data_IF_013669605205
#
_entry.id   IF_013669605205
#
_cell.length_a   1.000
_cell.length_b   1.000
_cell.length_c   1.000
_cell.angle_alpha   90.00
_cell.angle_beta   90.00
_cell.angle_gamma   90.00
#
_symmetry.space_group_name_H-M   'P 1'
#
loop_
_entity.id
_entity.type
_entity.pdbx_description
1 polymer ?
#
# COMPACT_ATOMS: atom_id res chain seq x y z
N UNK A 1 12.54 6.90 24.15
CA UNK A 1 11.70 8.05 24.98
C UNK A 1 10.91 9.12 23.63
N UNK A 2 10.21 8.30 23.71
CA UNK A 2 8.89 8.97 24.68
C UNK A 2 7.34 7.53 25.22
N UNK A 3 6.97 7.52 26.17
CA UNK A 3 5.77 6.59 26.32
C UNK A 3 4.71 6.67 25.69
N UNK A 4 4.28 6.01 24.77
CA UNK A 4 3.06 6.21 24.36
C UNK A 4 2.26 5.83 25.86
N UNK A 5 1.26 5.96 26.68
CA UNK A 5 0.46 6.15 27.97
C UNK A 5 -0.28 5.14 27.61
N UNK A 6 -0.66 4.28 28.84
CA UNK A 6 -1.26 3.03 28.89
C UNK A 6 -3.07 3.77 28.05
N UNK A 7 -3.02 3.00 26.89
CA UNK A 7 -4.48 2.83 26.31
C UNK A 7 -5.45 2.94 27.62
N UNK A 8 -6.28 3.58 28.19
CA UNK A 8 -7.26 2.90 29.21
C UNK A 8 -8.30 2.02 28.20
N UNK A 9 -8.39 0.76 28.49
CA UNK A 9 -9.42 -0.45 28.20
C UNK A 9 -10.95 0.49 28.69
N UNK A 10 -11.97 1.52 27.99
CA UNK A 10 -12.62 1.54 28.59
C UNK A 10 -13.56 0.94 28.59
N UNK A 11 -13.98 -0.20 29.64
CA UNK A 11 -14.54 -1.11 29.85
C UNK A 11 -16.20 -0.59 29.62
N UNK A 12 -16.34 -2.01 29.24
CA UNK A 12 -18.02 -1.79 28.39
C UNK A 12 -19.12 -0.84 29.96
N UNK A 13 -19.29 0.30 29.71
CA UNK A 13 -20.54 0.61 30.82
C UNK A 13 -22.20 0.45 30.23
N UNK A 14 -22.35 -0.79 29.76
CA UNK A 14 -23.69 -1.06 28.92
C UNK A 14 -24.21 -1.88 29.68
N UNK A 15 -23.70 -2.74 31.05
CA UNK A 15 -24.20 -3.43 31.97
C UNK A 15 -23.74 -3.01 33.14
N UNK A 16 -24.33 -2.25 34.28
CA UNK A 16 -23.85 -1.72 35.62
C UNK A 16 -23.19 -2.29 35.88
N UNK A 17 -21.83 -2.35 36.68
CA UNK A 17 -20.98 -3.11 37.58
C UNK A 17 -21.50 -4.10 38.33
N UNK A 18 -21.84 -5.32 38.23
CA UNK A 18 -21.90 -6.24 39.02
C UNK A 18 -21.65 -6.21 40.22
N UNK A 19 -21.92 -5.31 41.06
CA UNK A 19 -21.34 -5.49 42.35
C UNK A 19 -21.57 -6.61 43.22
N UNK A 20 -22.80 -7.15 43.08
CA UNK A 20 -23.31 -8.56 43.94
C UNK A 20 -24.16 -9.20 42.75
N UNK A 21 -23.63 -10.44 43.14
CA UNK A 21 -24.26 -11.93 42.51
C UNK A 21 -25.31 -12.49 43.11
N UNK A 22 -26.23 -13.39 42.41
CA UNK A 22 -27.69 -13.65 42.97
C UNK A 22 -27.25 -14.20 43.98
N UNK A 23 -26.17 -15.31 44.47
CA UNK A 23 -26.38 -16.32 45.14
C UNK A 23 -26.26 -14.94 46.90
N UNK A 24 -25.46 -14.36 46.45
CA UNK A 24 -25.21 -13.04 47.68
C UNK A 24 -26.46 -12.24 47.72
N UNK A 25 -27.23 -12.47 46.65
CA UNK A 25 -28.85 -11.02 47.04
C UNK A 25 -29.50 -12.42 47.61
N UNK A 26 -29.60 -13.55 47.50
CA UNK A 26 -30.36 -14.39 48.05
C UNK A 26 -29.67 -14.62 49.51
N UNK A 27 -28.47 -14.61 49.65
CA UNK A 27 -27.83 -14.61 51.45
C UNK A 27 -28.63 -13.57 51.96
N UNK A 28 -28.73 -12.33 51.84
CA UNK A 28 -28.97 -11.78 52.18
C UNK A 28 -30.32 -11.32 52.72
N UNK A 29 -31.22 -11.44 51.43
CA UNK A 29 -32.69 -11.78 52.13
C UNK A 29 -33.09 -13.07 53.08
N UNK A 30 -32.36 -13.78 52.88
CA UNK A 30 -32.34 -15.53 53.91
C UNK A 30 -32.41 -14.75 55.31
N UNK A 31 -30.97 -13.88 55.39
CA UNK A 31 -30.48 -13.69 56.53
C UNK A 31 -31.71 -12.27 57.58
N UNK A 32 -32.12 -11.14 56.52
CA UNK A 32 -32.93 -10.76 57.11
C UNK A 32 -34.16 -11.23 57.61
N UNK A 33 -34.78 -12.43 56.00
CA UNK A 33 -36.12 -12.66 56.65
C UNK A 33 -36.05 -13.86 57.82
N UNK A 34 -35.02 -14.49 58.00
CA UNK A 34 -35.17 -15.72 59.16
C UNK A 34 -35.02 -14.92 60.55
N UNK A 35 -34.56 -14.04 60.70
CA UNK A 35 -35.01 -12.44 61.47
C UNK A 35 -36.73 -12.29 61.98
N UNK A 36 -37.22 -12.16 61.26
CA UNK A 36 -38.67 -11.85 61.39
C UNK A 36 -39.27 -13.12 61.32
N UNK A 37 -39.09 -14.53 60.34
CA UNK A 37 -39.87 -15.64 60.41
C UNK A 37 -40.52 -16.19 61.73
N UNK A 38 -39.63 -16.65 63.35
CA UNK A 38 -40.02 -16.99 64.13
C UNK A 38 -41.15 -16.59 65.00
N UNK A 39 -41.22 -15.01 64.28
CA UNK A 39 -42.43 -14.64 65.16
C UNK A 39 -43.73 -15.10 64.83
N UNK A 40 -43.61 -15.67 63.50
CA UNK A 40 -45.14 -16.56 62.64
C UNK A 40 -44.51 -17.81 63.03
N UNK A 41 -44.10 -18.48 63.89
CA UNK A 41 -44.32 -19.87 64.24
C UNK A 41 -43.14 -21.07 63.07
N UNK A 42 -42.75 -19.93 62.05
CA UNK A 42 -42.08 -20.99 60.86
C UNK A 42 -40.47 -20.84 60.60
N UNK A 43 -39.46 -21.66 60.81
CA UNK A 43 -38.55 -21.57 60.42
C UNK A 43 -37.97 -21.69 58.95
N UNK A 44 -36.95 -20.07 58.38
CA UNK A 44 -36.47 -20.21 56.75
C UNK A 44 -35.46 -21.14 56.64
N UNK A 45 -35.48 -22.54 55.56
CA UNK A 45 -34.07 -22.86 55.40
C UNK A 45 -33.66 -22.26 54.37
N UNK A 46 -33.69 -21.64 53.23
CA UNK A 46 -32.96 -21.23 52.02
C UNK A 46 -34.54 -20.43 51.30
N UNK A 47 -33.49 -19.41 50.19
CA UNK A 47 -34.53 -18.80 49.73
C UNK A 47 -33.81 -18.64 48.10
N UNK A 48 -34.90 -19.12 46.91
CA UNK A 48 -34.35 -19.21 45.96
C UNK A 48 -35.04 -18.74 45.00
N UNK A 49 -34.27 -17.77 43.98
CA UNK A 49 -34.68 -16.89 43.09
C UNK A 49 -35.44 -17.70 41.58
N UNK A 50 -36.50 -17.89 42.03
CA UNK A 50 -37.05 -18.72 40.76
C UNK A 50 -37.48 -18.58 39.16
N UNK A 51 -37.78 -16.83 39.10
CA UNK A 51 -37.55 -16.72 37.61
C UNK A 51 -37.61 -14.54 37.99
N UNK A 52 -36.87 -14.11 37.05
CA UNK A 52 -36.42 -12.82 36.86
C UNK A 52 -37.39 -12.60 35.46
N UNK A 53 -38.55 -11.91 35.59
CA UNK A 53 -39.35 -11.76 34.61
C UNK A 53 -38.72 -9.94 34.37
N UNK A 54 -38.22 -9.28 32.59
CA UNK A 54 -37.86 -8.73 32.03
C UNK A 54 -38.81 -8.21 31.97
N UNK A 55 -39.28 -7.14 31.89
CA UNK A 55 -40.05 -6.48 31.03
C UNK A 55 -39.77 -6.19 29.73
N UNK A 56 -40.42 -6.64 28.38
CA UNK A 56 -40.07 -7.15 26.82
C UNK A 56 -39.67 -5.72 25.74
N UNK A 57 -40.35 -4.37 26.53
CA UNK A 57 -39.65 -3.47 26.41
C UNK A 57 -38.55 -2.94 26.33
N UNK A 58 -37.93 -2.96 27.72
CA UNK A 58 -36.87 -2.81 28.34
C UNK A 58 -35.82 -3.64 27.67
N UNK A 59 -36.02 -5.19 27.39
CA UNK A 59 -34.67 -6.23 26.44
C UNK A 59 -34.99 -5.90 25.20
N UNK A 60 -35.85 -5.33 24.56
CA UNK A 60 -35.39 -4.77 23.03
C UNK A 60 -34.90 -3.28 22.88
N UNK A 61 -35.66 -2.83 23.91
CA UNK A 61 -34.32 -0.88 23.92
C UNK A 61 -32.70 -1.51 24.51
N UNK A 62 -32.55 -2.64 25.26
CA UNK A 62 -31.04 -3.04 25.10
C UNK A 62 -30.46 -3.78 23.87
N UNK A 63 -31.61 -4.54 23.00
CA UNK A 63 -30.74 -4.76 22.14
C UNK A 63 -30.42 -4.28 20.77
N UNK A 64 -31.76 -3.07 20.27
CA UNK A 64 -31.45 -1.86 19.80
C UNK A 64 -29.41 -1.60 20.05
N UNK A 65 -29.64 -0.85 21.32
CA UNK A 65 -28.30 -0.12 21.63
C UNK A 65 -27.54 -0.87 21.53
N UNK A 66 -27.17 -2.02 22.01
CA UNK A 66 -26.14 -3.00 21.06
C UNK A 66 -26.16 -3.33 19.99
N UNK A 67 -27.34 -3.25 18.92
CA UNK A 67 -26.61 -2.91 18.02
C UNK A 67 -26.33 -1.94 16.94
N UNK A 68 -26.86 -0.78 17.92
CA UNK A 68 -26.15 0.13 17.50
C UNK A 68 -25.17 0.90 17.69
N UNK A 69 -24.47 0.04 19.22
CA UNK A 69 -22.70 0.42 18.96
C UNK A 69 -22.11 -0.62 18.26
N UNK A 70 -22.74 -2.02 18.18
CA UNK A 70 -21.77 -2.52 17.62
C UNK A 70 -21.85 -2.09 15.63
N UNK A 71 -22.83 -2.04 15.12
CA UNK A 71 -22.35 -0.83 13.88
C UNK A 71 -21.39 -0.06 13.68
N UNK A 72 -21.75 0.99 14.94
CA UNK A 72 -20.56 2.32 15.17
C UNK A 72 -19.56 1.81 15.37
N UNK A 73 -19.03 0.88 15.98
CA UNK A 73 -17.57 0.40 16.08
C UNK A 73 -17.15 -0.26 15.08
N UNK A 74 -18.28 -1.19 14.40
CA UNK A 74 -17.83 -2.10 12.90
C UNK A 74 -17.59 -1.13 11.35
N UNK A 75 -18.22 0.02 11.53
CA UNK A 75 -18.44 1.14 10.84
C UNK A 75 -16.11 2.31 11.00
N UNK A 76 -16.65 2.51 12.69
CA UNK A 76 -15.04 2.95 12.63
C UNK A 76 -13.84 2.63 12.51
N UNK A 77 -14.03 0.59 12.72
CA UNK A 77 -12.87 0.10 12.02
C UNK A 77 -12.79 -0.09 10.72
N UNK A 78 -13.95 -0.02 10.12
CA UNK A 78 -13.60 -0.13 8.15
C UNK A 78 -12.97 1.24 7.92
N UNK A 79 -13.52 2.50 8.37
CA UNK A 79 -13.31 3.56 7.98
C UNK A 79 -11.41 3.79 8.38
N UNK A 80 -10.74 3.65 9.81
CA UNK A 80 -9.69 3.27 9.74
C UNK A 80 -8.63 2.36 9.12
N UNK A 81 -9.58 1.37 8.61
CA UNK A 81 -8.60 0.22 7.97
C UNK A 81 -8.83 0.72 6.65
N UNK A 82 -9.79 1.71 5.92
CA UNK A 82 -10.08 1.91 4.42
C UNK A 82 -8.74 3.09 4.13
N UNK A 83 -9.01 4.24 5.76
CA UNK A 83 -7.80 5.51 5.73
C UNK A 83 -6.08 4.66 5.61
N UNK A 84 -6.37 3.66 6.87
CA UNK A 84 -4.23 3.28 6.30
C UNK A 84 -4.23 2.45 5.34
N UNK A 85 -5.19 2.05 4.80
CA UNK A 85 -4.96 1.54 3.30
C UNK A 85 -4.51 2.41 1.97
N UNK A 86 -5.46 3.39 2.26
CA UNK A 86 -5.20 4.82 1.19
C UNK A 86 -3.82 5.19 1.65
N UNK A 87 -3.41 5.42 2.59
CA UNK A 87 -2.16 5.96 3.25
C UNK A 87 -0.87 5.16 2.69
N UNK A 88 -1.21 3.94 2.56
CA UNK A 88 -0.08 2.85 2.09
C UNK A 88 -0.05 2.65 0.91
N UNK A 89 -1.16 2.91 0.06
CA UNK A 89 -1.22 2.95 -1.28
C UNK A 89 -0.74 4.06 -2.26
N UNK A 90 -1.17 5.54 -1.34
CA UNK A 90 -0.51 6.55 -1.74
C UNK A 90 1.10 6.71 -1.68
N UNK A 91 1.49 6.30 -0.47
CA UNK A 91 3.05 6.05 -0.05
C UNK A 91 3.70 4.99 -1.07
N UNK A 92 3.58 3.84 -1.47
CA UNK A 92 3.79 3.23 -2.60
C UNK A 92 3.94 3.45 -4.03
N UNK A 93 2.79 4.43 -4.05
CA UNK A 93 3.04 4.99 -5.94
C UNK A 93 3.80 5.95 -5.77
N UNK A 94 3.80 7.04 -4.54
CA UNK A 94 4.92 7.96 -4.41
C UNK A 94 6.54 7.57 -4.62
N UNK A 95 6.68 6.89 -3.87
CA UNK A 95 7.93 5.94 -3.63
C UNK A 95 8.12 5.14 -5.16
N UNK A 96 7.49 4.31 -5.88
CA UNK A 96 7.69 3.86 -6.87
C UNK A 96 7.73 4.99 -8.19
N UNK A 97 7.26 6.21 -7.85
CA UNK A 97 7.65 7.22 -9.16
C UNK A 97 9.11 7.77 -8.75
N UNK A 98 9.39 7.96 -7.23
CA UNK A 98 10.32 8.48 -7.42
C UNK A 98 11.50 7.36 -7.51
N UNK A 99 11.40 6.10 -7.19
CA UNK A 99 12.21 5.16 -7.99
C UNK A 99 12.31 5.62 -9.58
N UNK A 100 11.36 4.83 -10.06
CA UNK A 100 11.18 5.03 -11.56
C UNK A 100 11.70 6.65 -12.40
N UNK A 101 11.33 7.93 -11.85
CA UNK A 101 12.50 8.86 -12.02
C UNK A 101 14.00 9.24 -12.10
N UNK A 102 14.21 8.64 -10.62
CA UNK A 102 15.54 8.61 -10.39
C UNK A 102 16.71 7.66 -11.39
N UNK A 103 15.82 6.40 -11.57
CA UNK A 103 16.45 5.81 -12.85
C UNK A 103 16.40 6.00 -13.88
N UNK A 104 15.24 6.60 -14.52
CA UNK A 104 15.28 7.24 -15.52
C UNK A 104 16.12 8.69 -15.94
N UNK A 105 16.39 9.38 -15.12
CA UNK A 105 17.75 10.73 -14.47
C UNK A 105 18.74 9.56 -14.91
N UNK A 106 19.32 8.65 -14.11
CA UNK A 106 20.41 7.97 -14.24
C UNK A 106 20.50 7.59 -15.54
N UNK A 107 20.07 6.72 -15.73
CA UNK A 107 19.86 6.47 -17.47
C UNK A 107 20.32 7.41 -18.33
N UNK A 108 19.31 8.49 -18.15
CA UNK A 108 19.73 9.67 -19.26
C UNK A 108 20.80 10.12 -19.26
N UNK A 109 21.51 10.52 -18.22
CA UNK A 109 22.81 11.36 -17.18
C UNK A 109 24.22 10.14 -18.02
N UNK A 110 23.97 8.93 -17.98
CA UNK A 110 24.68 8.22 -18.80
C UNK A 110 24.69 7.66 -19.84
N UNK A 111 23.36 7.85 -20.72
CA UNK A 111 23.66 8.26 -22.03
C UNK A 111 24.27 9.15 -22.37
N UNK A 112 23.71 10.52 -21.94
CA UNK A 112 24.80 11.74 -22.40
C UNK A 112 25.94 11.59 -22.37
N UNK A 113 26.75 11.04 -20.98
CA UNK A 113 28.21 11.29 -21.28
C UNK A 113 28.37 9.58 -21.74
N UNK A 114 28.17 8.96 -22.60
CA UNK A 114 28.86 8.44 -23.05
C UNK A 114 28.72 8.38 -24.91
N UNK A 115 27.32 9.20 -25.37
CA UNK A 115 27.38 9.99 -26.30
C UNK A 115 27.92 10.88 -26.64
N UNK A 116 28.82 11.98 -25.13
CA UNK A 116 29.12 13.08 -25.56
C UNK A 116 30.58 12.64 -25.72
N UNK A 117 31.36 11.20 -24.89
CA UNK A 117 32.41 10.83 -25.23
C UNK A 117 32.27 10.12 -26.45
N UNK A 118 31.77 8.90 -27.35
CA UNK A 118 31.59 8.91 -28.24
C UNK A 118 31.87 10.16 -29.23
N UNK A 119 31.20 11.18 -29.23
CA UNK A 119 30.96 12.32 -30.05
C UNK A 119 32.68 12.70 -30.09
N UNK A 120 33.17 12.95 -28.70
CA UNK A 120 34.72 13.73 -28.54
C UNK A 120 36.02 12.52 -29.32
N UNK A 121 35.47 10.85 -29.29
CA UNK A 121 36.57 10.45 -30.01
C UNK A 121 36.29 10.52 -32.15
N UNK A 122 35.14 10.29 -31.95
CA UNK A 122 34.68 10.59 -33.42
C UNK A 122 35.33 11.80 -34.14
N UNK A 123 35.42 13.30 -33.34
CA UNK A 123 35.73 14.25 -33.21
C UNK A 123 37.56 14.42 -33.78
N UNK A 124 37.66 13.79 -32.37
CA UNK A 124 39.59 13.17 -33.02
C UNK A 124 39.77 12.52 -34.15
N UNK A 125 38.94 11.36 -34.04
CA UNK A 125 39.63 10.64 -35.52
C UNK A 125 39.15 11.13 -36.71
N UNK A 126 38.25 12.34 -37.06
CA UNK A 126 37.94 12.96 -38.17
C UNK A 126 39.44 13.88 -38.04
N UNK A 127 39.72 14.73 -37.08
CA UNK A 127 41.03 15.72 -36.96
C UNK A 127 42.21 14.69 -37.60
N UNK A 128 42.75 13.65 -37.14
CA UNK A 128 43.57 12.86 -37.64
C UNK A 128 43.90 12.97 -39.09
N UNK A 129 42.84 12.49 -40.05
CA UNK A 129 42.61 12.37 -41.04
C UNK A 129 41.48 12.27 -41.44
N UNK A 130 40.66 13.30 -42.48
CA UNK A 130 39.10 13.33 -42.77
C UNK A 130 38.89 12.52 -43.88
N UNK A 131 40.10 12.50 -44.91
CA UNK A 131 39.60 11.58 -45.96
C UNK A 131 39.80 10.28 -45.26
N UNK A 132 41.09 9.45 -44.85
CA UNK A 132 40.51 8.15 -44.80
C UNK A 132 39.63 7.92 -43.84
N UNK A 133 38.49 8.87 -42.68
CA UNK A 133 37.54 9.01 -41.86
C UNK A 133 36.55 8.39 -42.72
N UNK A 134 36.01 9.22 -43.55
CA UNK A 134 34.91 9.32 -44.80
C UNK A 134 34.81 7.95 -45.46
N UNK A 135 36.03 7.58 -45.82
CA UNK A 135 36.03 6.26 -46.81
C UNK A 135 35.90 4.92 -45.81
N UNK A 136 36.47 5.12 -44.22
CA UNK A 136 36.12 4.00 -43.54
C UNK A 136 33.91 3.86 -43.14
N UNK A 137 33.56 5.27 -42.70
CA UNK A 137 32.47 5.36 -42.82
C UNK A 137 31.28 5.08 -43.49
N UNK A 138 32.38 5.30 -44.93
CA UNK A 138 31.35 4.82 -46.20
C UNK A 138 30.88 3.50 -46.34
N UNK A 139 32.08 2.36 -46.19
CA UNK A 139 32.27 1.27 -46.22
C UNK A 139 31.67 0.63 -44.78
N UNK A 140 31.76 1.07 -43.41
CA UNK A 140 30.63 0.82 -42.66
C UNK A 140 29.11 0.94 -43.19
N UNK A 141 28.60 2.09 -43.72
CA UNK A 141 27.62 2.18 -43.89
C UNK A 141 26.87 1.27 -44.96
N UNK A 142 27.62 0.83 -46.11
CA UNK A 142 27.51 -0.23 -46.99
C UNK A 142 27.51 -1.59 -46.67
N UNK A 143 27.79 -1.63 -45.72
CA UNK A 143 27.82 -2.95 -44.55
C UNK A 143 26.24 -2.98 -44.41
N UNK A 144 25.78 -2.36 -43.50
CA UNK A 144 24.65 -2.04 -42.89
C UNK A 144 23.77 -1.25 -43.68
N UNK A 145 23.49 -1.37 -44.67
CA UNK A 145 22.34 -0.77 -45.82
C UNK A 145 22.10 -1.78 -47.22
N UNK A 146 23.80 -2.83 -47.09
CA UNK A 146 23.55 -3.70 -48.39
C UNK A 146 23.22 -5.09 -47.56
N UNK A 147 22.00 -5.16 -46.48
CA UNK A 147 21.71 -7.03 -46.26
C UNK A 147 20.64 -7.22 -47.68
N UNK A 148 20.94 -9.12 -48.02
CA UNK A 148 20.59 -9.61 -48.75
C UNK A 148 19.08 -9.43 -49.83
N UNK A 149 18.28 -9.27 -48.40
CA UNK A 149 16.69 -8.66 -49.14
C UNK A 149 16.76 -7.35 -49.71
N UNK A 150 17.87 -6.45 -50.01
CA UNK A 150 17.33 -4.67 -50.06
C UNK A 150 17.98 -4.37 -51.72
N UNK A 151 16.15 -4.40 -52.32
CA UNK A 151 16.62 -3.77 -53.74
C UNK A 151 16.91 -2.30 -53.56
N UNK A 152 17.54 -1.77 -53.89
CA UNK A 152 18.26 -0.03 -54.16
C UNK A 152 18.22 0.24 -55.70
N UNK A 153 17.59 1.53 -56.27
CA UNK A 153 17.23 1.54 -56.96
C UNK A 153 18.62 3.22 -56.92
N UNK A 154 19.12 3.39 -58.33
CA UNK A 154 20.56 4.06 -57.61
C UNK A 154 20.53 4.63 -58.76
N UNK A 155 20.74 6.22 -58.33
CA UNK A 155 21.26 7.29 -59.66
C UNK A 155 22.88 7.35 -59.43
N UNK A 156 23.43 6.92 -60.40
CA UNK A 156 25.07 6.88 -60.52
C UNK A 156 25.84 8.18 -60.24
N UNK A 157 25.32 9.51 -60.02
CA UNK A 157 25.86 10.61 -59.84
C UNK A 157 25.56 10.82 -58.20
N UNK A 158 24.97 9.62 -57.80
CA UNK A 158 25.17 9.96 -55.66
C UNK A 158 26.92 9.82 -55.03
N UNK A 159 26.49 10.90 -54.16
CA UNK A 159 28.10 11.22 -53.65
C UNK A 159 28.11 9.84 -52.82
N UNK A 160 27.38 8.94 -52.40
CA UNK A 160 27.53 7.59 -51.86
C UNK A 160 28.30 6.60 -52.58
N UNK A 161 28.53 6.73 -53.60
CA UNK A 161 29.64 5.37 -54.47
C UNK A 161 30.41 6.31 -54.77
N UNK A 162 31.66 7.33 -54.65
CA UNK A 162 32.52 8.00 -54.57
C UNK A 162 33.73 7.46 -54.38
N UNK A 163 33.53 6.06 -53.90
CA UNK A 163 34.67 5.77 -53.83
C UNK A 163 34.93 4.45 -54.26
N UNK A 164 33.36 3.85 -54.88
CA UNK A 164 33.03 3.10 -55.78
C UNK A 164 33.22 2.83 -57.16
N UNK A 165 33.57 4.43 -57.74
CA UNK A 165 33.73 4.92 -59.21
C UNK A 165 35.40 4.17 -59.12
N UNK A 166 35.82 4.07 -60.46
CA UNK A 166 36.99 3.60 -60.84
C UNK A 166 37.57 5.06 -60.93
N UNK A 167 39.55 5.13 -60.38
CA UNK A 167 40.18 6.11 -60.80
C UNK A 167 39.76 6.42 -62.06
N UNK A 168 39.33 7.46 -62.09
CA UNK A 168 39.33 8.59 -63.62
C UNK A 168 40.74 8.33 -64.44
N UNK A 169 40.83 7.42 -65.11
CA UNK A 169 42.60 7.24 -66.09
C UNK A 169 43.33 8.98 -66.08
N UNK A 170 44.13 8.90 -65.18
CA UNK A 170 44.97 10.30 -65.52
C UNK A 170 45.35 9.64 -67.22
#
# INVERSE_FOLDING_TARGET
MTSAGPSERQGWSGVGEIQVGRDRIAQIILQSASQITPQFGVELKDVRIKRINYVDEVQRKVFDRMIAERKRIASKYRSEGDGRSAEIRGEKEKELKRIQSEAYRRAQEIRGKADAEATKIYAQAYSLDPEFYQLLKTLESYRQSLDGETWLVLSLDSEFFKFLRSPEKR
#
